data_IF_391492371314
#
_entry.id   IF_391492371314
#
_cell.length_a   1.000
_cell.length_b   1.000
_cell.length_c   1.000
_cell.angle_alpha   90.00
_cell.angle_beta   90.00
_cell.angle_gamma   90.00
#
_symmetry.space_group_name_H-M   'P 1'
#
loop_
_entity.id
_entity.type
_entity.pdbx_description
1 polymer ?
#
# COMPACT_ATOMS: atom_id res chain seq x y z
N UNK A 1 -10.64 27.56 -26.31
CA UNK A 1 -11.12 28.19 -24.59
C UNK A 1 -11.37 27.26 -23.87
N UNK A 2 -11.49 27.95 -22.50
CA UNK A 2 -12.12 28.64 -21.52
C UNK A 2 -13.67 28.84 -21.70
N UNK A 3 -14.47 28.80 -20.08
CA UNK A 3 -15.84 28.82 -19.70
C UNK A 3 -16.33 27.52 -19.56
N UNK A 4 -15.94 26.67 -18.91
CA UNK A 4 -17.38 25.53 -17.83
C UNK A 4 -16.96 25.95 -16.25
N UNK A 5 -16.64 27.39 -15.99
CA UNK A 5 -17.08 27.40 -14.36
C UNK A 5 -17.69 28.61 -13.82
N UNK A 6 -18.91 29.02 -14.34
CA UNK A 6 -19.89 30.02 -13.98
C UNK A 6 -21.31 29.06 -14.64
N UNK A 7 -21.91 28.93 -13.51
CA UNK A 7 -23.57 28.71 -13.48
C UNK A 7 -24.06 28.97 -12.15
N UNK A 8 -24.70 29.92 -12.09
CA UNK A 8 -25.87 29.81 -10.61
C UNK A 8 -26.37 28.92 -10.98
N UNK A 9 -26.42 28.08 -9.80
CA UNK A 9 -26.88 26.96 -9.69
C UNK A 9 -26.38 25.55 -9.27
N UNK A 10 -24.88 25.61 -9.78
CA UNK A 10 -24.27 24.76 -8.65
C UNK A 10 -24.43 24.25 -7.21
N UNK A 11 -25.60 24.13 -6.39
CA UNK A 11 -25.01 23.76 -5.01
C UNK A 11 -24.45 22.16 -4.65
N UNK A 12 -23.83 22.36 -3.47
CA UNK A 12 -22.82 21.23 -3.31
C UNK A 12 -23.77 20.05 -3.27
N UNK A 13 -25.17 20.02 -2.86
CA UNK A 13 -25.95 18.82 -3.18
C UNK A 13 -25.69 18.06 -4.25
N UNK A 14 -25.24 18.79 -5.42
CA UNK A 14 -25.04 17.86 -6.94
C UNK A 14 -24.23 17.28 -7.24
N UNK A 15 -22.90 17.88 -6.30
CA UNK A 15 -21.73 16.78 -5.98
C UNK A 15 -21.73 15.69 -5.41
N UNK A 16 -23.02 14.95 -4.54
CA UNK A 16 -23.21 13.84 -3.74
C UNK A 16 -23.38 12.71 -5.16
N UNK A 17 -24.56 13.19 -5.73
CA UNK A 17 -25.29 12.49 -6.56
C UNK A 17 -24.65 11.51 -7.44
N UNK A 18 -23.29 12.65 -8.21
CA UNK A 18 -22.29 12.02 -9.38
C UNK A 18 -21.11 11.18 -8.44
N UNK A 19 -21.15 11.11 -7.05
CA UNK A 19 -20.09 9.73 -6.47
C UNK A 19 -18.87 10.50 -6.34
N UNK A 20 -18.41 11.84 -6.39
CA UNK A 20 -17.57 12.98 -6.43
C UNK A 20 -17.31 13.20 -5.07
N UNK A 21 -18.10 13.01 -3.98
CA UNK A 21 -17.86 13.45 -2.23
C UNK A 21 -17.84 12.05 -1.47
N UNK A 22 -17.40 10.85 -1.65
CA UNK A 22 -16.94 9.81 -1.18
C UNK A 22 -15.16 9.59 -1.08
N UNK A 23 -14.64 11.38 -1.85
CA UNK A 23 -13.09 11.28 -1.76
C UNK A 23 -12.63 11.54 -0.19
N UNK A 24 -12.36 10.24 0.25
CA UNK A 24 -12.08 9.54 1.34
C UNK A 24 -10.33 9.44 1.70
N UNK A 25 -9.67 10.56 1.15
CA UNK A 25 -8.55 10.68 1.40
C UNK A 25 -8.60 10.98 3.41
N UNK A 26 -8.56 10.04 3.70
CA UNK A 26 -8.87 10.23 5.23
C UNK A 26 -7.10 10.66 5.65
N UNK A 27 -6.84 11.88 5.94
CA UNK A 27 -5.50 12.30 5.78
C UNK A 27 -4.58 12.09 6.34
N UNK A 28 -4.82 11.40 7.48
CA UNK A 28 -4.10 11.41 8.95
C UNK A 28 -4.72 9.72 9.07
N UNK A 29 -3.29 9.15 9.53
CA UNK A 29 -3.73 7.93 9.78
C UNK A 29 -2.51 7.35 10.88
N UNK A 30 -2.30 7.60 11.98
CA UNK A 30 -0.79 6.95 12.29
C UNK A 30 0.40 5.68 12.12
N UNK A 31 -0.35 4.85 11.04
CA UNK A 31 0.26 4.03 10.62
C UNK A 31 0.19 4.10 8.61
N UNK A 32 0.25 3.35 7.52
CA UNK A 32 -0.01 3.09 6.41
C UNK A 32 -0.89 2.09 6.27
N UNK A 33 -2.16 1.97 5.46
CA UNK A 33 -2.66 1.06 5.19
C UNK A 33 -2.33 0.03 3.75
N UNK A 34 -2.83 -0.87 4.01
CA UNK A 34 -2.26 -1.73 2.74
C UNK A 34 -3.03 -2.94 3.02
N UNK A 35 -3.40 -3.38 1.19
CA UNK A 35 -3.48 -5.32 1.47
C UNK A 35 -2.71 -5.87 0.82
N UNK A 36 -2.97 -7.21 0.42
CA UNK A 36 -1.75 -8.44 0.11
C UNK A 36 -3.08 -8.85 -1.68
N UNK A 37 -2.08 -9.19 -2.49
CA UNK A 37 -2.80 -9.90 -3.67
C UNK A 37 -1.97 -10.72 -4.11
N UNK A 38 -1.82 -12.07 -3.95
CA UNK A 38 -1.10 -13.11 -4.82
C UNK A 38 -1.48 -12.89 -6.44
N UNK A 39 -0.60 -12.96 -7.05
CA UNK A 39 -0.28 -13.17 -8.88
C UNK A 39 0.02 -14.66 -9.09
N UNK A 40 0.02 -15.67 -10.07
CA UNK A 40 0.56 -16.70 -10.40
C UNK A 40 1.98 -16.42 -10.22
N UNK A 41 2.58 -17.39 -9.65
CA UNK A 41 3.66 -17.47 -8.88
C UNK A 41 4.40 -16.83 -7.62
N UNK A 42 5.48 -16.72 -7.26
CA UNK A 42 5.99 -16.09 -6.22
C UNK A 42 5.56 -14.41 -6.24
N UNK A 43 4.46 -14.06 -6.62
CA UNK A 43 4.69 -12.61 -6.84
C UNK A 43 3.39 -12.25 -6.36
N UNK A 44 3.61 -11.10 -4.76
CA UNK A 44 2.58 -10.56 -4.13
C UNK A 44 2.70 -9.07 -4.46
N UNK A 45 1.64 -8.35 -5.04
CA UNK A 45 1.09 -7.43 -4.84
C UNK A 45 0.81 -6.58 -3.84
N UNK A 46 1.39 -5.70 -3.00
CA UNK A 46 1.69 -4.64 -2.39
C UNK A 46 0.53 -3.33 -2.89
N UNK A 47 -0.56 -2.98 -2.41
CA UNK A 47 -0.93 -1.87 -2.30
C UNK A 47 -1.09 -1.07 -1.17
N UNK A 48 -1.14 0.21 -0.76
CA UNK A 48 -0.95 0.90 -0.17
C UNK A 48 -0.85 2.54 -0.14
N UNK A 49 -1.82 2.71 1.03
CA UNK A 49 -1.62 4.26 1.33
C UNK A 49 -0.52 4.97 1.86
N UNK A 50 -0.01 6.38 1.63
CA UNK A 50 0.61 6.97 2.02
C UNK A 50 0.80 8.17 2.49
N UNK A 51 -0.67 8.19 2.61
CA UNK A 51 -1.72 9.47 3.65
C UNK A 51 -0.27 10.88 3.13
N UNK A 52 -0.14 11.07 2.32
CA UNK A 52 0.99 12.60 2.29
C UNK A 52 2.12 12.21 2.60
N UNK A 53 2.88 10.95 3.45
CA UNK A 53 4.33 10.98 3.91
C UNK A 53 4.60 10.39 2.36
N UNK A 54 6.35 10.96 2.31
CA UNK A 54 7.52 10.50 1.16
C UNK A 54 7.25 8.79 0.93
N UNK A 55 7.13 7.65 1.76
CA UNK A 55 7.54 6.67 1.36
C UNK A 55 6.48 5.49 2.45
N UNK A 56 6.53 4.71 2.18
CA UNK A 56 6.78 3.34 3.16
C UNK A 56 7.90 2.47 3.21
N UNK A 57 8.16 2.58 4.33
CA UNK A 57 9.13 1.03 4.38
C UNK A 57 8.31 -0.03 4.71
N UNK A 58 8.71 -1.41 3.78
CA UNK A 58 7.78 -2.15 4.03
C UNK A 58 8.84 -3.34 4.40
N UNK A 59 8.97 -4.28 5.53
CA UNK A 59 9.69 -5.36 5.59
C UNK A 59 8.65 -6.42 5.69
N UNK A 60 9.17 -7.35 5.40
CA UNK A 60 8.08 -8.94 5.15
C UNK A 60 9.42 -9.99 5.59
N UNK A 61 8.69 -11.57 6.00
CA UNK A 61 9.65 -12.76 6.34
C UNK A 61 8.65 -13.71 5.65
N UNK A 62 9.48 -15.20 5.61
CA UNK A 62 8.47 -16.09 5.03
C UNK A 62 8.77 -16.97 6.13
N UNK A 63 7.71 -17.58 6.12
CA UNK A 63 7.27 -19.19 7.38
C UNK A 63 7.53 -18.60 8.57
N UNK A 64 7.74 -17.87 9.16
CA UNK A 64 7.61 -16.92 10.74
C UNK A 64 9.46 -16.89 10.90
N UNK A 65 10.02 -16.48 9.63
CA UNK A 65 11.49 -16.56 9.77
C UNK A 65 11.97 -14.73 10.42
N UNK A 66 13.30 -14.34 9.89
CA UNK A 66 13.86 -13.05 9.95
C UNK A 66 13.17 -12.30 8.82
N UNK A 67 12.95 -10.64 9.63
CA UNK A 67 12.57 -9.57 8.94
C UNK A 67 13.14 -9.35 7.56
N UNK A 68 12.99 -9.46 6.34
CA UNK A 68 13.69 -8.97 5.48
C UNK A 68 13.09 -7.62 4.59
N UNK A 69 13.94 -6.73 3.99
CA UNK A 69 13.33 -5.37 4.10
C UNK A 69 13.30 -5.59 2.33
N UNK A 70 11.67 -5.46 2.02
CA UNK A 70 10.76 -5.43 0.80
C UNK A 70 11.82 -4.80 -0.22
N UNK A 71 12.48 -3.76 -0.23
CA UNK A 71 13.70 -3.25 -0.63
C UNK A 71 14.52 -2.73 -0.06
N UNK A 72 15.69 -2.23 -1.04
CA UNK A 72 16.47 -1.13 -0.25
C UNK A 72 15.89 0.10 -0.12
N UNK A 73 15.63 0.70 0.94
CA UNK A 73 15.41 1.99 1.05
C UNK A 73 13.41 2.03 1.10
N UNK A 74 13.23 2.69 0.27
CA UNK A 74 11.56 3.21 0.39
C UNK A 74 10.64 2.82 -0.40
N UNK A 75 9.27 2.55 -0.56
CA UNK A 75 8.28 2.66 -1.25
C UNK A 75 7.51 4.05 -1.73
N UNK A 76 7.57 4.57 -2.81
CA UNK A 76 7.27 6.03 -2.95
C UNK A 76 5.55 5.62 -4.10
N UNK A 77 5.60 4.69 -4.77
CA UNK A 77 4.35 4.01 -5.61
C UNK A 77 3.05 4.36 -4.85
N UNK A 78 2.19 3.62 -5.27
CA UNK A 78 0.42 3.20 -4.61
C UNK A 78 0.43 1.62 -4.54
N UNK A 79 1.27 1.30 -5.08
CA UNK A 79 1.59 -0.17 -5.10
C UNK A 79 3.06 -0.59 -5.38
N UNK A 80 3.51 -1.95 -4.74
CA UNK A 80 4.50 -2.60 -5.43
C UNK A 80 4.35 -4.14 -5.74
N UNK A 81 5.63 -4.69 -6.68
CA UNK A 81 5.11 -6.11 -7.19
C UNK A 81 6.72 -6.74 -6.08
N UNK A 82 6.21 -7.36 -4.86
CA UNK A 82 6.95 -8.23 -4.47
C UNK A 82 7.34 -9.44 -5.41
N UNK A 83 8.80 -9.44 -5.72
CA UNK A 83 9.29 -11.05 -6.95
C UNK A 83 10.05 -11.85 -6.26
N UNK A 84 10.42 -11.71 -4.92
CA UNK A 84 11.44 -12.28 -4.17
C UNK A 84 10.75 -14.05 -4.26
N UNK A 85 11.88 -15.31 -4.47
CA UNK A 85 11.98 -16.23 -5.03
C UNK A 85 11.19 -17.09 -3.38
N UNK A 86 10.45 -17.95 -3.59
CA UNK A 86 10.63 -19.02 -2.62
C UNK A 86 11.45 -19.38 -1.84
N UNK A 87 11.66 -20.29 -0.91
CA UNK A 87 12.75 -20.64 -0.64
C UNK A 87 12.64 -22.13 -0.56
N UNK A 88 11.51 -22.73 -1.36
CA UNK A 88 11.51 -24.31 -2.20
C UNK A 88 10.63 -24.01 -2.81
N UNK A 89 11.25 -24.07 -4.50
CA UNK A 89 10.75 -24.04 -6.12
C UNK A 89 9.73 -24.46 -5.93
N UNK A 90 9.40 -25.48 -5.31
CA UNK A 90 8.80 -26.56 -5.22
C UNK A 90 7.22 -26.82 -4.19
N UNK A 91 6.90 -25.98 -3.05
CA UNK A 91 5.92 -25.66 -1.69
C UNK A 91 5.71 -24.41 -1.45
N UNK A 92 4.63 -24.11 -1.67
CA UNK A 92 3.79 -22.89 -0.70
C UNK A 92 4.70 -22.25 -0.05
N UNK A 93 4.38 -21.03 0.10
CA UNK A 93 5.18 -20.35 1.22
C UNK A 93 4.19 -19.15 1.89
N UNK A 94 3.76 -18.94 3.31
CA UNK A 94 3.26 -18.14 3.75
C UNK A 94 3.89 -16.76 4.15
N UNK A 95 4.30 -15.52 3.59
CA UNK A 95 4.86 -14.07 3.70
C UNK A 95 3.90 -13.69 4.43
N UNK A 96 4.35 -13.03 5.44
CA UNK A 96 3.95 -11.60 6.35
C UNK A 96 4.51 -10.22 6.04
N UNK A 97 4.02 -9.51 6.41
CA UNK A 97 4.53 -8.06 5.76
C UNK A 97 4.27 -6.90 6.70
N UNK A 98 4.83 -6.19 7.01
CA UNK A 98 4.53 -4.98 8.11
C UNK A 98 5.00 -3.61 7.05
N UNK A 99 4.56 -2.68 7.59
CA UNK A 99 4.65 -1.20 6.65
C UNK A 99 4.88 -0.62 7.70
N UNK A 100 5.60 0.94 7.76
CA UNK A 100 5.77 1.83 8.50
C UNK A 100 6.09 2.89 7.81
N UNK A 101 5.47 4.40 8.03
CA UNK A 101 5.93 5.36 7.10
C UNK A 101 7.53 5.84 6.42
N UNK A 102 8.19 6.31 5.77
CA UNK A 102 9.34 6.57 5.18
C UNK A 102 9.50 8.23 5.04
N UNK A 103 10.17 8.92 5.67
CA UNK A 103 9.94 10.42 5.92
C UNK A 103 11.77 10.72 6.14
N UNK A 104 12.11 11.80 5.10
CA UNK A 104 13.41 12.15 4.83
C UNK A 104 14.43 11.08 4.63
N UNK A 105 15.64 10.92 6.07
CA UNK A 105 16.41 9.77 5.82
C UNK A 105 16.00 8.67 6.42
N UNK A 106 14.77 8.20 6.54
CA UNK A 106 14.25 6.66 7.49
C UNK A 106 12.98 6.44 7.56
N UNK A 107 12.75 5.47 8.54
CA UNK A 107 11.47 5.19 8.42
C UNK A 107 10.87 5.70 10.14
N UNK A 108 9.91 6.06 10.14
CA UNK A 108 9.17 6.40 11.02
C UNK A 108 7.47 6.02 11.52
N UNK A 109 7.67 6.22 12.73
CA UNK A 109 6.14 5.69 13.40
C UNK A 109 6.15 4.27 13.56
N UNK A 110 4.87 3.92 13.75
CA UNK A 110 4.58 2.32 14.32
C UNK A 110 4.45 1.62 13.09
N UNK A 111 4.73 0.05 13.32
CA UNK A 111 4.39 -1.02 12.08
C UNK A 111 2.76 -1.08 12.09
N UNK A 112 2.12 -1.39 11.24
CA UNK A 112 1.19 -1.89 10.94
C UNK A 112 0.78 -3.32 11.59
N UNK A 113 -0.06 -3.56 11.58
CA UNK A 113 -0.89 -4.68 11.73
C UNK A 113 -0.24 -5.79 10.89
N UNK A 114 0.18 -7.09 10.74
CA UNK A 114 0.76 -8.20 10.36
C UNK A 114 -0.08 -8.52 9.36
N UNK A 115 -0.15 -8.47 8.05
CA UNK A 115 -1.03 -9.16 7.11
C UNK A 115 -0.16 -10.24 6.31
N UNK A 116 -0.62 -11.87 6.08
CA UNK A 116 0.14 -12.92 5.74
C UNK A 116 -1.08 -13.16 4.56
N UNK A 117 0.04 -13.71 3.40
CA UNK A 117 -0.68 -14.44 2.64
C UNK A 117 0.25 -15.23 2.12
N UNK A 118 -0.37 -16.43 1.41
CA UNK A 118 0.29 -17.76 0.85
C UNK A 118 0.47 -17.44 -0.61
N UNK A 119 1.88 -17.86 -1.08
CA UNK A 119 2.11 -17.78 -2.47
C UNK A 119 2.45 -19.38 -2.44
N UNK A 120 2.20 -19.64 -4.24
CA UNK A 120 2.57 -20.72 -4.57
C UNK A 120 3.85 -20.67 -5.81
N UNK A 121 4.21 -22.13 -6.30
CA UNK A 121 4.93 -21.82 -7.60
C UNK A 121 4.17 -21.22 -8.72
#
# INVERSE_FOLDING_TARGET
MRRIKFRPGYTVAMGRELGIEENHYRRESPVPTFTLRAEPGPVVVIQYSRFGHQGVYAEFRRNGGDWEPVVRGFLSGASFRDRHPLLDPARPEVREYRLRFWKDHGPIGDWTDLKRITVSP
#
